data_IF_831451119099
#
_entry.id   IF_831451119099
#
_cell.length_a   1.000
_cell.length_b   1.000
_cell.length_c   1.000
_cell.angle_alpha   90.00
_cell.angle_beta   90.00
_cell.angle_gamma   90.00
#
_symmetry.space_group_name_H-M   'P 1'
#
loop_
_entity.id
_entity.type
_entity.pdbx_description
1 polymer ?
#
# COMPACT_ATOMS: atom_id res chain seq x y z
N UNK A 1 -20.01 -8.21 -7.02
CA UNK A 1 -19.63 -7.46 -6.23
C UNK A 1 -18.01 -7.63 -6.40
N UNK A 2 -17.38 -7.09 -7.48
CA UNK A 2 -15.81 -7.71 -7.04
C UNK A 2 -15.14 -6.70 -6.27
N UNK A 3 -14.79 -7.26 -5.20
CA UNK A 3 -14.16 -6.45 -3.70
C UNK A 3 -12.42 -6.32 -4.47
N UNK A 4 -12.17 -7.43 -5.17
CA UNK A 4 -10.76 -7.19 -5.30
C UNK A 4 -10.12 -5.98 -6.49
N UNK A 5 -11.04 -5.14 -7.12
CA UNK A 5 -11.40 -4.38 -7.96
C UNK A 5 -11.47 -3.50 -7.44
N UNK A 6 -12.14 -3.06 -6.68
CA UNK A 6 -12.77 -1.77 -5.89
C UNK A 6 -11.39 -1.43 -4.56
N UNK A 7 -10.70 -2.14 -3.99
CA UNK A 7 -9.51 -2.38 -3.56
C UNK A 7 -8.38 -2.14 -3.97
N UNK A 8 -8.36 -2.98 -5.31
CA UNK A 8 -7.47 -2.39 -5.99
C UNK A 8 -7.11 -0.91 -6.22
N UNK A 9 -8.23 -0.13 -7.06
CA UNK A 9 -8.57 1.20 -7.36
C UNK A 9 -8.65 2.52 -6.23
N UNK A 10 -8.94 1.74 -5.22
CA UNK A 10 -8.64 2.31 -3.88
C UNK A 10 -7.30 2.45 -3.71
N UNK A 11 -6.62 1.87 -3.66
CA UNK A 11 -5.55 1.44 -3.24
C UNK A 11 -3.74 2.64 -4.07
N UNK A 12 -4.56 2.21 -5.26
CA UNK A 12 -3.98 3.34 -6.24
C UNK A 12 -4.21 4.52 -5.94
N UNK A 13 -5.25 4.56 -5.94
CA UNK A 13 -5.79 6.32 -5.61
C UNK A 13 -5.24 6.71 -4.24
N UNK A 14 -5.13 6.43 -3.35
CA UNK A 14 -4.48 6.77 -1.95
C UNK A 14 -2.81 6.63 -2.30
N UNK A 15 -1.94 5.66 -2.79
CA UNK A 15 -0.68 5.71 -3.16
C UNK A 15 -0.37 7.11 -3.62
N UNK A 16 -1.08 7.17 -4.73
CA UNK A 16 -1.01 8.50 -5.80
C UNK A 16 -1.48 9.63 -5.15
N UNK A 17 -2.38 9.76 -4.72
CA UNK A 17 -3.15 11.04 -3.91
C UNK A 17 -1.91 11.55 -2.90
N UNK A 18 -1.30 10.57 -1.76
CA UNK A 18 -0.43 10.56 -0.99
C UNK A 18 0.82 11.33 -1.65
N UNK A 19 1.23 10.83 -2.80
CA UNK A 19 2.59 11.33 -3.71
C UNK A 19 2.33 12.76 -4.20
N UNK A 20 1.42 12.82 -4.86
CA UNK A 20 0.52 14.04 -4.74
C UNK A 20 0.79 15.34 -3.86
N UNK A 21 0.31 14.89 -2.89
CA UNK A 21 0.56 15.52 -1.33
C UNK A 21 1.53 15.92 -1.32
N UNK A 22 2.31 14.59 -0.97
CA UNK A 22 3.65 14.69 -0.66
C UNK A 22 4.87 16.17 -1.53
N UNK A 23 4.11 16.06 -3.06
CA UNK A 23 4.87 16.70 -4.07
C UNK A 23 4.35 18.08 -3.71
N UNK A 24 3.25 18.47 -3.33
CA UNK A 24 2.92 19.76 -3.45
C UNK A 24 3.65 20.22 -2.09
N UNK A 25 3.69 19.65 -1.00
CA UNK A 25 4.09 19.84 0.45
C UNK A 25 5.39 20.48 0.42
N UNK A 26 6.63 19.29 -0.68
CA UNK A 26 7.54 19.93 -0.84
C UNK A 26 8.10 21.22 -1.78
N UNK A 27 7.22 21.42 -2.35
CA UNK A 27 7.18 22.58 -3.13
C UNK A 27 7.01 23.86 -2.64
N UNK A 28 5.89 23.76 -1.43
CA UNK A 28 5.29 24.84 -0.96
C UNK A 28 6.57 25.28 0.20
N UNK A 29 7.24 24.00 0.76
CA UNK A 29 7.92 24.13 1.61
C UNK A 29 9.85 25.21 1.13
N UNK A 30 10.19 24.20 -0.19
CA UNK A 30 10.98 24.56 -0.79
C UNK A 30 10.86 26.20 -1.31
N UNK A 31 9.57 26.80 -1.51
CA UNK A 31 9.25 28.17 -2.07
C UNK A 31 9.14 29.24 -0.31
N UNK A 32 9.00 28.06 0.76
CA UNK A 32 9.08 29.20 1.84
C UNK A 32 10.32 29.71 1.89
N UNK A 33 10.63 28.47 2.29
CA UNK A 33 12.46 28.69 2.74
C UNK A 33 13.41 29.42 1.43
N UNK A 34 13.61 29.54 0.56
CA UNK A 34 13.88 30.40 -0.17
C UNK A 34 13.35 32.15 0.18
N UNK A 35 12.14 32.41 0.40
CA UNK A 35 12.09 33.43 0.60
C UNK A 35 12.26 34.00 1.75
N UNK A 36 12.17 33.46 3.20
CA UNK A 36 12.40 33.20 4.42
C UNK A 36 14.18 32.93 4.80
N UNK A 37 14.84 32.17 4.53
CA UNK A 37 16.05 31.37 4.92
C UNK A 37 16.78 31.36 3.45
N UNK A 38 17.17 31.89 2.35
CA UNK A 38 17.60 31.60 1.86
C UNK A 38 18.48 30.05 0.81
N UNK A 39 17.44 29.10 1.20
CA UNK A 39 17.33 27.83 0.45
C UNK A 39 18.17 26.71 1.46
N UNK A 40 18.21 26.57 2.56
CA UNK A 40 18.92 25.92 3.43
C UNK A 40 18.41 24.20 3.58
N UNK A 41 16.99 24.55 2.91
CA UNK A 41 16.37 23.14 2.91
C UNK A 41 16.10 22.37 1.79
N UNK A 42 16.82 22.78 0.66
CA UNK A 42 17.20 22.17 -0.15
C UNK A 42 18.58 21.70 -0.37
N UNK A 43 19.06 21.79 0.43
CA UNK A 43 20.90 21.34 0.88
C UNK A 43 20.41 20.43 1.82
N UNK A 44 19.19 19.96 2.66
CA UNK A 44 19.04 19.16 3.54
C UNK A 44 18.41 18.30 2.48
N UNK A 45 17.33 18.08 1.67
CA UNK A 45 16.84 17.54 0.93
C UNK A 45 17.75 16.87 0.04
N UNK A 46 18.67 17.40 -0.50
CA UNK A 46 19.67 16.67 -1.33
C UNK A 46 20.68 15.80 -0.57
N UNK A 47 20.35 16.06 0.85
CA UNK A 47 21.36 14.89 1.69
C UNK A 47 20.96 14.12 2.22
N UNK A 48 19.29 14.18 2.23
CA UNK A 48 18.65 12.75 2.47
C UNK A 48 18.18 11.83 1.08
N UNK A 49 18.71 12.40 0.11
CA UNK A 49 18.32 11.83 -0.88
C UNK A 49 20.06 11.20 -1.77
N UNK A 50 20.98 11.50 -1.01
CA UNK A 50 22.27 11.30 -0.94
C UNK A 50 22.17 9.43 -0.99
N UNK A 51 23.09 8.90 -2.35
CA UNK A 51 23.04 7.03 -2.05
C UNK A 51 23.56 6.51 -0.52
N UNK A 52 24.58 7.35 -0.30
CA UNK A 52 25.06 6.86 1.04
C UNK A 52 23.84 7.08 2.17
N UNK A 53 22.51 7.58 2.22
CA UNK A 53 22.06 7.44 3.52
C UNK A 53 20.68 6.30 3.20
N UNK A 54 21.18 4.98 2.01
CA UNK A 54 20.29 4.26 2.03
C UNK A 54 20.66 3.10 2.51
N UNK A 55 19.44 2.78 2.99
CA UNK A 55 19.59 1.29 4.42
C UNK A 55 19.26 0.02 3.21
N UNK A 56 19.63 -1.18 3.99
CA UNK A 56 20.25 -2.36 3.31
C UNK A 56 18.56 -2.60 2.38
N UNK A 57 17.73 -2.54 3.41
CA UNK A 57 16.00 -2.80 3.03
C UNK A 57 15.82 -2.01 1.60
N UNK A 58 16.73 -0.47 1.82
CA UNK A 58 16.36 0.49 0.35
C UNK A 58 16.43 -0.53 -0.62
N UNK A 59 17.91 -1.08 -0.79
CA UNK A 59 18.92 -1.69 -1.80
C UNK A 59 18.25 -2.86 -2.16
N UNK A 60 17.82 -3.46 -1.24
CA UNK A 60 16.51 -4.37 -1.47
C UNK A 60 15.15 -4.72 -2.55
N UNK A 61 14.93 -2.87 -1.59
CA UNK A 61 13.58 -2.88 -2.22
C UNK A 61 13.69 -2.24 -3.85
N UNK A 62 14.76 -1.85 -4.28
CA UNK A 62 15.42 -1.19 -5.72
C UNK A 62 15.53 -2.45 -6.44
N UNK A 63 16.58 -3.55 -5.58
CA UNK A 63 16.87 -4.69 -6.19
C UNK A 63 15.68 -5.49 -6.78
N UNK A 64 14.61 -5.47 -6.27
CA UNK A 64 13.44 -6.59 -6.50
C UNK A 64 12.46 -5.53 -7.30
N UNK A 65 12.31 -4.40 -7.10
CA UNK A 65 11.71 -3.56 -8.34
C UNK A 65 12.47 -3.43 -9.50
N UNK A 66 13.76 -3.32 -9.58
CA UNK A 66 14.90 -3.79 -11.05
C UNK A 66 14.52 -4.95 -11.57
N UNK A 67 14.41 -5.99 -10.97
CA UNK A 67 14.53 -7.59 -11.71
C UNK A 67 12.69 -7.20 -12.34
N UNK A 68 11.73 -7.33 -11.42
CA UNK A 68 10.75 -7.29 -11.57
C UNK A 68 10.44 -6.39 -13.12
N UNK A 69 10.47 -5.01 -13.55
CA UNK A 69 10.96 -4.39 -14.69
C UNK A 69 11.52 -5.18 -15.47
N UNK A 70 12.91 -5.42 -15.04
CA UNK A 70 13.61 -6.69 -16.13
C UNK A 70 12.84 -7.54 -16.78
N UNK A 71 11.98 -8.00 -15.78
CA UNK A 71 11.42 -9.67 -15.69
C UNK A 71 9.67 -9.32 -17.04
N UNK A 72 9.20 -7.49 -16.93
CA UNK A 72 8.23 -7.45 -17.43
C UNK A 72 8.61 -7.29 -19.02
N UNK A 73 10.16 -6.57 -19.02
CA UNK A 73 10.62 -6.24 -20.15
C UNK A 73 10.93 -7.34 -21.45
N UNK A 74 11.09 -8.51 -20.56
CA UNK A 74 11.14 -9.95 -21.98
C UNK A 74 10.39 -10.69 -21.31
N UNK A 75 9.01 -10.42 -20.99
CA UNK A 75 7.48 -11.12 -21.00
C UNK A 75 7.37 -10.63 -22.51
N UNK A 76 6.69 -11.65 -23.12
CA UNK A 76 5.63 -11.70 -24.36
C UNK A 76 4.45 -11.10 -24.41
N UNK A 77 3.83 -11.23 -23.16
CA UNK A 77 3.09 -10.61 -22.93
C UNK A 77 2.91 -9.23 -22.00
N UNK A 78 3.73 -8.24 -22.88
CA UNK A 78 3.81 -6.45 -21.94
C UNK A 78 2.83 -5.80 -21.35
N UNK A 79 1.44 -6.25 -22.05
CA UNK A 79 0.40 -5.57 -21.53
C UNK A 79 -0.10 -6.22 -20.05
N UNK A 80 -0.05 -7.87 -20.09
CA UNK A 80 -0.57 -8.30 -18.94
C UNK A 80 0.09 -8.53 -17.80
N UNK A 81 1.82 -8.35 -18.32
CA UNK A 81 2.67 -8.33 -17.47
C UNK A 81 2.78 -6.56 -17.00
N UNK A 82 2.59 -6.27 -17.04
CA UNK A 82 2.62 -4.37 -16.97
C UNK A 82 1.35 -4.37 -15.82
N UNK A 83 -0.38 -4.36 -16.54
CA UNK A 83 -1.23 -4.11 -15.80
C UNK A 83 -1.80 -5.35 -14.87
N UNK A 84 -1.20 -6.76 -15.12
CA UNK A 84 -1.55 -8.16 -14.21
C UNK A 84 -3.26 -8.45 -15.08
N UNK A 85 -3.45 -9.43 -14.38
CA UNK A 85 -4.72 -9.94 -15.18
C UNK A 85 -6.09 -9.65 -14.93
N UNK A 86 -6.49 -9.86 -15.16
CA UNK A 86 -8.39 -9.54 -14.69
C UNK A 86 -8.91 -9.33 -13.67
N UNK A 87 -9.27 -8.35 -12.73
CA UNK A 87 -9.88 -9.42 -11.84
C UNK A 87 -8.47 -9.41 -10.21
N UNK A 88 -7.24 -9.48 -11.19
CA UNK A 88 -6.14 -9.91 -9.68
C UNK A 88 -5.08 -8.45 -9.74
N UNK A 89 -4.86 -7.82 -10.98
CA UNK A 89 -4.44 -6.62 -11.11
C UNK A 89 -2.94 -6.44 -10.63
N UNK A 90 -1.96 -7.63 -10.15
CA UNK A 90 -0.83 -7.91 -9.87
C UNK A 90 0.38 -8.09 -10.94
N UNK A 91 0.46 -6.85 -11.59
CA UNK A 91 1.16 -6.86 -12.99
C UNK A 91 2.75 -5.14 -12.21
N UNK A 92 3.47 -5.53 -12.98
CA UNK A 92 4.65 -4.37 -12.25
C UNK A 92 4.21 -3.41 -12.00
N UNK A 93 2.70 -2.39 -12.74
CA UNK A 93 2.54 -1.12 -11.88
C UNK A 93 2.05 -1.03 -10.53
N UNK A 94 1.55 -2.43 -9.96
CA UNK A 94 0.91 -2.47 -8.37
C UNK A 94 2.41 -2.52 -8.11
N UNK A 95 3.70 -3.11 -8.46
CA UNK A 95 4.62 -3.60 -7.59
C UNK A 95 5.54 -1.94 -7.26
N UNK A 96 5.39 -1.22 -8.75
CA UNK A 96 6.23 0.02 -8.52
C UNK A 96 5.16 1.10 -7.58
N UNK A 97 4.10 0.93 -7.60
CA UNK A 97 3.22 1.41 -6.87
C UNK A 97 4.05 0.98 -4.99
N UNK A 98 3.75 -0.17 -4.35
CA UNK A 98 4.27 -0.66 -2.99
C UNK A 98 5.84 0.03 -3.36
N UNK A 99 6.41 0.55 -4.45
CA UNK A 99 8.31 0.80 -4.30
C UNK A 99 7.83 2.41 -3.74
N UNK A 100 6.91 2.70 -4.15
CA UNK A 100 6.71 4.01 -4.21
C UNK A 100 6.20 4.44 -3.01
N UNK A 101 5.14 3.50 -2.49
CA UNK A 101 4.44 3.33 -1.19
C UNK A 101 5.82 3.32 -0.18
N UNK A 102 6.59 2.57 -0.19
CA UNK A 102 7.56 2.49 0.59
C UNK A 102 8.43 3.43 1.05
N UNK A 103 8.92 4.13 0.06
CA UNK A 103 10.04 5.30 -0.21
C UNK A 103 9.27 6.67 0.52
N UNK A 104 8.16 6.77 0.29
CA UNK A 104 6.47 7.94 0.38
C UNK A 104 7.10 7.45 2.14
N UNK A 105 6.58 6.36 2.54
CA UNK A 105 6.59 5.98 4.42
C UNK A 105 8.28 6.69 4.83
N UNK A 106 8.93 5.87 4.60
CA UNK A 106 10.20 5.70 4.79
C UNK A 106 10.96 6.83 5.01
N UNK A 107 10.74 7.92 4.09
CA UNK A 107 11.27 9.07 3.73
C UNK A 107 10.66 10.24 4.25
N UNK A 108 9.42 10.44 4.30
CA UNK A 108 8.54 11.70 3.80
C UNK A 108 7.65 11.43 5.96
N UNK A 109 7.47 10.26 5.87
CA UNK A 109 6.68 9.87 7.19
C UNK A 109 7.61 9.98 8.46
N UNK A 110 7.07 11.07 9.96
CA UNK A 110 7.52 11.03 11.33
C UNK A 110 6.82 9.58 11.79
N UNK A 111 7.29 8.73 12.14
CA UNK A 111 6.22 7.66 12.83
C UNK A 111 6.04 8.30 14.24
N UNK A 112 5.01 8.15 14.23
CA UNK A 112 4.16 8.75 15.79
C UNK A 112 3.54 7.64 16.30
N UNK A 113 3.44 7.27 17.43
CA UNK A 113 2.61 6.36 18.31
C UNK A 113 0.90 6.32 17.76
N UNK A 114 0.51 7.33 17.71
CA UNK A 114 -1.15 7.21 17.30
C UNK A 114 -0.92 5.87 15.92
N UNK A 115 -0.36 5.85 14.86
CA UNK A 115 -0.02 5.57 13.67
C UNK A 115 -0.53 3.79 14.23
N UNK A 116 0.29 3.19 15.31
CA UNK A 116 0.46 1.89 16.08
C UNK A 116 -1.06 1.99 16.17
N UNK A 117 -1.45 2.92 17.06
CA UNK A 117 -2.87 2.48 17.91
C UNK A 117 -3.95 2.58 16.73
N UNK A 118 -3.89 3.25 15.75
CA UNK A 118 -4.85 2.61 14.54
C UNK A 118 -5.16 2.07 13.90
N UNK A 119 -3.49 1.28 13.63
CA UNK A 119 -3.45 0.27 12.83
C UNK A 119 -3.88 -1.30 13.91
N UNK A 120 -3.69 -0.83 15.43
CA UNK A 120 -4.14 -1.94 16.04
C UNK A 120 -5.74 -1.32 16.42
N UNK A 121 -6.09 -0.72 16.36
CA UNK A 121 -7.69 -0.30 16.33
C UNK A 121 -8.21 -1.02 15.14
N UNK A 122 -7.56 -0.97 14.07
CA UNK A 122 -8.63 -1.32 12.29
C UNK A 122 -8.26 -3.05 12.87
N UNK A 123 -7.24 -3.12 13.15
CA UNK A 123 -6.67 -4.83 13.16
C UNK A 123 -7.84 -5.54 13.95
N UNK A 124 -8.24 -4.80 15.39
CA UNK A 124 -9.03 -5.25 16.20
C UNK A 124 -10.55 -5.37 15.68
N UNK A 125 -10.79 -4.06 14.95
CA UNK A 125 -12.29 -4.43 14.26
C UNK A 125 -12.31 -5.23 12.68
N UNK A 126 -11.02 -5.59 12.15
CA UNK A 126 -11.33 -6.53 10.98
C UNK A 126 -10.83 -7.94 12.05
N UNK A 127 -10.64 -8.33 13.00
CA UNK A 127 -10.70 -9.84 13.76
C UNK A 127 -12.05 -9.68 14.31
N UNK A 128 -12.56 -8.43 14.62
CA UNK A 128 -13.99 -8.82 15.48
C UNK A 128 -15.12 -9.01 14.42
N UNK A 129 -15.21 -8.28 13.25
CA UNK A 129 -15.90 -8.81 11.95
C UNK A 129 -15.82 -10.65 11.71
N UNK A 130 -14.59 -10.63 11.42
CA UNK A 130 -14.30 -12.18 11.59
C UNK A 130 -14.66 -13.02 12.08
N UNK A 131 -14.91 -12.45 13.69
CA UNK A 131 -15.92 -13.32 14.62
C UNK A 131 -16.99 -13.59 14.35
N UNK A 132 -17.78 -12.45 14.14
CA UNK A 132 -18.73 -12.12 14.08
C UNK A 132 -19.67 -13.18 12.63
N UNK A 133 -18.55 -12.96 11.35
CA UNK A 133 -19.08 -13.96 10.08
C UNK A 133 -18.88 -15.51 10.23
N UNK A 134 -17.63 -15.77 11.44
CA UNK A 134 -17.75 -16.87 12.06
C UNK A 134 -18.76 -17.63 12.47
N UNK A 135 -19.68 -16.98 13.29
CA UNK A 135 -20.64 -17.48 13.92
C UNK A 135 -22.36 -17.26 13.07
N UNK A 136 -21.72 -16.56 11.83
CA UNK A 136 -23.05 -16.37 10.73
C UNK A 136 -23.55 -15.49 10.89
N UNK A 137 -23.36 -14.14 11.80
CA UNK A 137 -24.04 -13.31 11.82
C UNK A 137 -22.97 -12.00 10.67
N UNK A 138 -24.11 -11.45 10.44
CA UNK A 138 -23.30 -10.19 9.11
C UNK A 138 -24.26 -9.13 8.96
N UNK A 139 -23.62 -8.21 9.83
CA UNK A 139 -24.20 -7.17 10.54
C UNK A 139 -24.35 -6.50 8.93
N UNK A 140 -23.22 -6.13 8.59
CA UNK A 140 -22.79 -5.16 6.81
C UNK A 140 -23.52 -5.46 5.70
N UNK A 141 -23.98 -7.01 5.80
CA UNK A 141 -24.60 -7.78 4.50
C UNK A 141 -23.66 -8.15 3.38
N UNK A 142 -21.90 -8.49 3.86
CA UNK A 142 -20.95 -8.83 2.76
C UNK A 142 -20.94 -9.65 2.01
N UNK A 143 -21.96 -10.81 3.01
CA UNK A 143 -21.83 -12.29 2.16
C UNK A 143 -23.63 -12.26 1.23
N UNK A 144 -24.43 -11.24 1.36
CA UNK A 144 -25.43 -11.47 0.77
C UNK A 144 -25.66 -11.92 -0.89
N UNK A 145 -24.45 -11.45 -1.21
CA UNK A 145 -24.17 -10.87 -2.83
C UNK A 145 -23.27 -12.54 -3.13
N UNK A 146 -22.96 -13.30 -2.22
CA UNK A 146 -22.11 -14.38 -2.34
C UNK A 146 -22.79 -15.85 -2.42
N UNK A 147 -22.09 -16.60 -3.14
CA UNK A 147 -22.69 -17.90 -3.20
C UNK A 147 -22.50 -18.78 -2.27
N UNK A 148 -24.03 -19.54 -1.85
CA UNK A 148 -23.79 -20.65 -0.53
C UNK A 148 -22.03 -20.81 -0.07
N UNK A 149 -22.04 -21.55 -1.08
CA UNK A 149 -20.93 -22.45 -1.51
C UNK A 149 -19.45 -21.88 -0.84
N UNK A 150 -19.45 -20.05 -0.90
CA UNK A 150 -18.17 -19.69 -0.77
C UNK A 150 -18.08 -18.57 0.23
N UNK A 151 -19.22 -19.05 1.18
CA UNK A 151 -20.13 -18.54 2.52
C UNK A 151 -18.40 -18.98 3.63
N UNK A 152 -18.09 -19.96 3.58
CA UNK A 152 -16.76 -21.05 4.72
C UNK A 152 -15.70 -19.92 4.31
N UNK A 153 -15.29 -19.66 3.25
CA UNK A 153 -14.05 -18.66 2.63
C UNK A 153 -14.08 -17.79 3.11
N UNK A 154 -15.26 -16.82 2.76
CA UNK A 154 -15.51 -15.37 2.74
C UNK A 154 -15.42 -15.06 4.18
N UNK A 155 -14.09 -14.05 4.36
CA UNK A 155 -14.29 -13.91 6.08
C UNK A 155 -14.04 -12.40 5.95
N UNK A 156 -14.70 -11.41 7.06
CA UNK A 156 -14.21 -9.76 7.42
C UNK A 156 -14.64 -9.21 6.22
N UNK A 157 -14.08 -8.00 6.11
CA UNK A 157 -13.66 -6.98 4.95
C UNK A 157 -12.47 -7.46 3.84
N UNK A 158 -11.81 -8.54 4.14
CA UNK A 158 -10.67 -9.32 3.56
C UNK A 158 -11.10 -10.12 2.26
N UNK A 159 -12.36 -10.92 2.56
CA UNK A 159 -12.74 -12.03 1.88
C UNK A 159 -12.27 -13.33 1.78
N UNK A 160 -11.20 -13.37 1.71
CA UNK A 160 -10.30 -14.54 1.92
C UNK A 160 -9.62 -15.25 3.12
N UNK A 161 -9.91 -16.04 3.93
CA UNK A 161 -9.65 -16.70 5.17
C UNK A 161 -8.14 -16.74 5.16
N UNK A 162 -7.23 -17.24 3.92
CA UNK A 162 -5.91 -17.05 4.33
C UNK A 162 -5.51 -15.37 4.28
N UNK A 163 -6.06 -14.71 3.39
CA UNK A 163 -4.95 -13.70 3.44
C UNK A 163 -5.93 -12.75 5.20
N UNK A 164 -7.22 -13.26 5.57
CA UNK A 164 -7.32 -12.79 6.70
C UNK A 164 -6.60 -13.33 8.12
N UNK A 165 -6.35 -14.79 7.62
CA UNK A 165 -5.23 -15.42 8.83
C UNK A 165 -3.63 -14.31 8.56
N UNK A 166 -3.25 -14.10 7.69
CA UNK A 166 -1.67 -13.59 7.44
C UNK A 166 -1.94 -12.14 8.05
N UNK A 167 -3.05 -11.72 7.38
CA UNK A 167 -3.34 -10.02 7.88
C UNK A 167 -2.73 -9.69 9.56
N UNK A 168 -4.18 -10.91 10.21
CA UNK A 168 -3.74 -10.95 11.51
C UNK A 168 -2.80 -11.04 12.48
N UNK A 169 -1.62 -11.68 11.55
CA UNK A 169 -0.33 -12.11 12.15
C UNK A 169 0.69 -10.91 12.25
N UNK A 170 0.23 -9.60 11.27
CA UNK A 170 0.61 -8.32 11.45
C UNK A 170 0.84 -7.70 12.26
N UNK A 171 -0.28 -7.52 13.15
CA UNK A 171 -0.53 -6.89 14.67
C UNK A 171 0.04 -7.82 15.80
N UNK A 172 0.30 -8.79 15.77
CA UNK A 172 0.51 -10.16 17.38
C UNK A 172 2.11 -9.52 16.96
#
# INVERSE_FOLDING_TARGET
FNILVVKYYYYCAMVIGMAAFTVVAAVIYIRRDRLLYGGEVMKTIRREIKISSLTIVDWAMIAFTLSAVISTLQSEYLYEAFWGNEGRYCGLFLILLYALCYFLVTRCLKFKKWYADVFLAAGLLVCLLGILHFFNLDPLGFKKEISPDDYDIFVSTLGNINTYTSYLALPM
#
